data_IF_543600808326
#
_entry.id   IF_543600808326
#
_cell.length_a   1.000
_cell.length_b   1.000
_cell.length_c   1.000
_cell.angle_alpha   90.00
_cell.angle_beta   90.00
_cell.angle_gamma   90.00
#
_symmetry.space_group_name_H-M   'P 1'
#
loop_
_entity.id
_entity.type
_entity.pdbx_description
1 polymer ?
#
# COMPACT_ATOMS: atom_id res chain seq x y z
N UNK A 1 49.65 -13.62 -33.56
CA UNK A 1 50.46 -15.16 -32.57
C UNK A 1 49.54 -14.32 -31.00
N UNK A 2 47.95 -15.26 -30.80
CA UNK A 2 47.45 -15.19 -29.80
C UNK A 2 48.35 -14.66 -28.05
N UNK A 3 48.72 -14.05 -27.38
CA UNK A 3 49.43 -13.85 -26.57
C UNK A 3 48.50 -14.92 -25.20
N UNK A 4 49.10 -16.04 -24.89
CA UNK A 4 48.23 -17.00 -24.21
C UNK A 4 48.89 -15.94 -22.22
N UNK A 5 47.57 -15.24 -21.62
CA UNK A 5 47.96 -15.26 -20.80
C UNK A 5 48.22 -16.28 -19.57
N UNK A 6 48.86 -15.98 -18.54
CA UNK A 6 49.14 -17.13 -17.75
C UNK A 6 47.77 -16.78 -16.69
N UNK A 7 47.64 -18.31 -15.76
CA UNK A 7 46.34 -18.45 -15.47
C UNK A 7 46.29 -17.22 -14.38
N UNK A 8 47.36 -16.82 -13.52
CA UNK A 8 47.18 -16.01 -12.65
C UNK A 8 47.10 -14.37 -12.43
N UNK A 9 46.51 -14.30 -14.18
CA UNK A 9 46.43 -13.20 -14.68
C UNK A 9 45.20 -13.05 -15.15
N UNK A 10 44.12 -13.95 -15.65
CA UNK A 10 43.03 -14.47 -16.56
C UNK A 10 42.26 -14.06 -15.20
N UNK A 11 42.16 -15.23 -13.74
CA UNK A 11 41.62 -15.15 -12.44
C UNK A 11 41.09 -13.35 -12.27
N UNK A 12 42.00 -12.78 -12.02
CA UNK A 12 41.92 -11.69 -11.69
C UNK A 12 40.78 -11.05 -12.58
N UNK A 13 41.75 -10.84 -13.61
CA UNK A 13 40.73 -9.81 -14.84
C UNK A 13 39.03 -10.21 -15.09
N UNK A 14 39.06 -11.57 -15.00
CA UNK A 14 37.31 -11.96 -14.85
C UNK A 14 36.70 -11.66 -13.19
N UNK A 15 37.40 -11.68 -12.46
CA UNK A 15 36.86 -11.65 -10.89
C UNK A 15 36.63 -9.68 -10.91
N UNK A 16 37.82 -8.98 -12.03
CA UNK A 16 37.50 -7.45 -11.57
C UNK A 16 36.25 -7.22 -12.48
N UNK A 17 35.92 -7.89 -13.89
CA UNK A 17 35.02 -7.76 -14.87
C UNK A 17 33.66 -7.96 -14.19
N UNK A 18 33.53 -9.05 -12.77
CA UNK A 18 32.10 -9.31 -12.30
C UNK A 18 32.01 -8.18 -11.10
N UNK A 19 33.20 -8.11 -10.47
CA UNK A 19 32.92 -6.85 -9.62
C UNK A 19 32.32 -5.34 -10.11
N UNK A 20 32.84 -5.28 -11.43
CA UNK A 20 32.66 -4.21 -12.49
C UNK A 20 30.63 -4.08 -12.18
N UNK A 21 30.68 -5.78 -13.40
CA UNK A 21 29.37 -5.63 -13.45
C UNK A 21 28.17 -5.96 -12.76
N UNK A 22 28.79 -6.25 -11.10
CA UNK A 22 27.56 -6.32 -10.22
C UNK A 22 27.79 -4.55 -9.85
N UNK A 23 28.92 -3.87 -9.63
CA UNK A 23 28.57 -2.48 -9.19
C UNK A 23 27.65 -1.61 -10.25
N UNK A 24 27.65 -2.22 -11.75
CA UNK A 24 27.06 -1.40 -12.94
C UNK A 24 25.82 -1.56 -12.13
N UNK A 25 25.42 -2.70 -12.38
CA UNK A 25 23.67 -3.54 -11.88
C UNK A 25 23.35 -2.74 -10.28
N UNK A 26 24.21 -2.45 -9.79
CA UNK A 26 23.66 -1.31 -8.17
C UNK A 26 23.62 -0.12 -8.32
N UNK A 27 24.36 0.42 -9.93
CA UNK A 27 23.97 1.76 -9.64
C UNK A 27 22.69 1.78 -10.57
N UNK A 28 22.58 0.95 -11.54
CA UNK A 28 21.20 1.02 -12.45
C UNK A 28 19.90 0.11 -12.01
N UNK A 29 20.05 -0.31 -10.25
CA UNK A 29 19.39 -0.38 -9.72
C UNK A 29 17.79 0.16 -9.82
N UNK A 30 18.31 1.63 -9.31
CA UNK A 30 17.17 2.64 -9.62
C UNK A 30 16.09 2.44 -10.72
N UNK A 31 17.29 2.51 -12.21
CA UNK A 31 16.35 2.32 -13.18
C UNK A 31 15.43 0.34 -13.92
N UNK A 32 16.42 -0.46 -13.23
CA UNK A 32 16.24 -2.11 -13.29
C UNK A 32 14.71 -2.03 -12.41
N UNK A 33 15.14 -1.74 -10.91
CA UNK A 33 13.68 -2.30 -10.25
C UNK A 33 12.55 -1.37 -11.06
N UNK A 34 12.03 -0.24 -11.63
CA UNK A 34 10.68 0.01 -12.53
C UNK A 34 10.78 -0.91 -13.17
N UNK A 35 11.67 -1.23 -14.22
CA UNK A 35 11.82 -2.14 -15.28
C UNK A 35 11.28 -3.34 -15.21
N UNK A 36 11.83 -3.85 -14.06
CA UNK A 36 11.63 -5.60 -13.72
C UNK A 36 9.67 -5.69 -13.38
N UNK A 37 9.39 -4.77 -12.57
CA UNK A 37 8.09 -4.30 -12.35
C UNK A 37 7.04 -3.93 -13.21
N UNK A 38 7.45 -3.44 -14.28
CA UNK A 38 7.16 -3.13 -15.73
C UNK A 38 6.80 -3.98 -16.89
N UNK A 39 8.15 -4.90 -16.97
CA UNK A 39 7.96 -6.55 -17.36
C UNK A 39 7.28 -7.58 -16.92
N UNK A 40 7.02 -7.34 -15.27
CA UNK A 40 6.14 -8.35 -14.81
C UNK A 40 4.89 -7.73 -15.41
N UNK A 41 4.28 -6.51 -15.14
CA UNK A 41 2.85 -6.29 -15.40
C UNK A 41 2.66 -6.42 -16.79
N UNK A 42 3.50 -6.27 -18.27
CA UNK A 42 3.65 -7.13 -19.01
C UNK A 42 3.66 -8.15 -19.12
N UNK A 43 3.87 -9.14 -18.55
CA UNK A 43 3.68 -10.75 -19.06
C UNK A 43 1.80 -10.92 -18.57
N UNK A 44 1.72 -10.25 -17.15
CA UNK A 44 0.64 -10.28 -16.17
C UNK A 44 -0.82 -9.75 -17.47
N UNK A 45 -0.75 -8.87 -18.29
CA UNK A 45 -0.81 -8.28 -19.32
C UNK A 45 -1.25 -8.79 -20.57
N UNK A 46 -0.33 -9.86 -20.55
CA UNK A 46 0.09 -10.52 -21.93
C UNK A 46 -1.51 -11.57 -22.03
N UNK A 47 -1.96 -12.10 -21.33
CA UNK A 47 -3.22 -13.33 -21.25
C UNK A 47 -4.70 -11.90 -21.65
N UNK A 48 -4.56 -10.71 -21.39
CA UNK A 48 -5.70 -9.96 -21.68
C UNK A 48 -5.35 -9.61 -23.18
N UNK A 49 -4.30 -8.61 -23.25
CA UNK A 49 -3.75 -8.54 -24.67
C UNK A 49 -4.26 -9.65 -25.90
N UNK A 50 -3.87 -11.00 -25.74
CA UNK A 50 -3.89 -12.00 -26.24
C UNK A 50 -5.38 -12.33 -26.60
N UNK A 51 -6.53 -11.71 -25.50
CA UNK A 51 -7.97 -12.00 -25.59
C UNK A 51 -8.46 -11.06 -26.28
N UNK A 52 -8.03 -9.77 -26.05
CA UNK A 52 -8.38 -8.27 -27.09
C UNK A 52 -8.01 -8.99 -28.69
N UNK A 53 -6.94 -9.12 -28.73
CA UNK A 53 -5.95 -9.34 -30.33
C UNK A 53 -7.08 -10.53 -31.16
N UNK A 54 -7.63 -11.05 -30.18
CA UNK A 54 -8.91 -12.09 -30.81
C UNK A 54 -9.91 -11.44 -31.89
N UNK A 55 -10.31 -10.38 -31.45
CA UNK A 55 -11.38 -9.44 -31.95
C UNK A 55 -10.81 -7.86 -32.73
N UNK A 56 -9.33 -7.80 -32.31
CA UNK A 56 -8.83 -6.23 -32.40
C UNK A 56 -7.44 -6.66 -32.73
N UNK A 57 -7.38 -5.02 -34.13
CA UNK A 57 -5.82 -5.34 -34.62
C UNK A 57 -4.88 -5.11 -33.05
N UNK A 58 -3.59 -5.96 -33.21
CA UNK A 58 -2.96 -6.09 -32.13
C UNK A 58 -2.32 -5.19 -31.35
N UNK A 59 -2.15 -3.81 -32.23
CA UNK A 59 -1.62 -2.23 -31.48
C UNK A 59 -2.98 -1.96 -30.71
N UNK A 60 -4.01 -2.16 -31.13
CA UNK A 60 -5.57 -1.90 -30.37
C UNK A 60 -5.41 -2.27 -29.24
N UNK A 61 -5.33 -3.74 -29.38
CA UNK A 61 -5.37 -4.97 -28.37
C UNK A 61 -4.10 -4.27 -26.87
N UNK A 62 -2.88 -3.97 -27.40
CA UNK A 62 -1.78 -3.61 -26.51
C UNK A 62 -2.54 -2.33 -25.84
N UNK A 63 -2.42 -0.84 -26.53
CA UNK A 63 -3.28 -0.06 -26.30
C UNK A 63 -3.94 -0.41 -24.93
N UNK A 64 -4.84 -1.05 -25.47
CA UNK A 64 -6.57 -1.01 -24.49
C UNK A 64 -6.01 -1.72 -23.33
N UNK A 65 -5.32 -2.80 -23.03
CA UNK A 65 -4.65 -3.69 -21.99
C UNK A 65 -3.92 -2.63 -21.16
N UNK A 66 -3.24 -1.77 -21.67
CA UNK A 66 -2.63 -0.89 -20.57
C UNK A 66 -3.28 -0.06 -20.03
N UNK A 67 -4.55 0.27 -20.77
CA UNK A 67 -5.49 1.49 -20.13
C UNK A 67 -6.29 1.06 -19.40
N UNK A 68 -6.54 -0.64 -19.74
CA UNK A 68 -7.65 -0.71 -18.63
C UNK A 68 -6.47 -1.45 -17.31
N UNK A 69 -5.14 -1.63 -17.57
CA UNK A 69 -4.29 -2.03 -16.19
C UNK A 69 -4.23 -0.84 -15.28
N UNK A 70 -3.87 0.46 -15.79
CA UNK A 70 -3.92 1.85 -15.33
C UNK A 70 -5.51 2.42 -14.77
N UNK A 71 -6.22 1.67 -15.45
CA UNK A 71 -8.18 2.14 -14.94
C UNK A 71 -8.22 1.44 -14.09
N UNK A 72 -8.07 0.17 -13.66
CA UNK A 72 -7.80 -0.63 -12.99
C UNK A 72 -7.34 -0.39 -11.75
N UNK A 73 -5.82 0.10 -11.26
CA UNK A 73 -5.12 1.16 -9.99
C UNK A 73 -6.07 2.23 -9.92
N UNK A 74 -5.95 2.63 -10.82
CA UNK A 74 -7.10 4.30 -10.62
C UNK A 74 -7.85 4.20 -9.71
N UNK A 75 -9.06 2.73 -10.22
CA UNK A 75 -10.60 2.46 -9.44
C UNK A 75 -10.14 1.52 -8.21
N UNK A 76 -8.83 1.12 -8.00
CA UNK A 76 -8.74 0.36 -6.88
C UNK A 76 -8.20 1.75 -6.09
N UNK A 77 -7.25 2.67 -6.24
CA UNK A 77 -6.68 3.48 -5.60
C UNK A 77 -8.19 4.36 -4.42
N UNK A 78 -8.85 4.71 -5.41
CA UNK A 78 -10.41 5.75 -5.40
C UNK A 78 -11.12 4.89 -5.09
N UNK A 79 -11.34 3.21 -4.52
CA UNK A 79 -12.30 2.96 -4.32
C UNK A 79 -11.63 2.96 -2.98
N UNK A 80 -10.15 1.95 -2.57
CA UNK A 80 -9.51 2.23 -1.16
C UNK A 80 -9.57 3.11 -0.11
N UNK A 81 -9.24 4.65 -0.80
CA UNK A 81 -9.52 6.04 -0.60
C UNK A 81 -11.04 6.45 0.07
N UNK A 82 -12.09 6.19 -0.58
CA UNK A 82 -13.46 5.81 -0.21
C UNK A 82 -13.64 5.31 0.73
N UNK A 83 -13.12 4.03 0.73
CA UNK A 83 -13.44 3.29 2.20
C UNK A 83 -12.57 4.06 3.51
N UNK A 84 -11.51 3.98 3.15
CA UNK A 84 -11.15 5.26 4.42
C UNK A 84 -11.42 5.80 5.10
N UNK A 85 -12.10 7.26 3.78
CA UNK A 85 -12.94 8.19 4.39
C UNK A 85 -14.30 7.82 4.91
N UNK A 86 -15.22 6.85 4.76
CA UNK A 86 -16.33 6.36 5.29
C UNK A 86 -16.09 6.01 6.67
N UNK A 87 -14.70 5.01 6.79
CA UNK A 87 -14.43 4.78 8.15
C UNK A 87 -13.99 5.89 8.97
N UNK A 88 -13.79 6.63 8.71
CA UNK A 88 -13.21 8.09 9.13
C UNK A 88 -14.64 8.74 9.90
N UNK A 89 -15.76 8.95 8.86
CA UNK A 89 -17.17 9.23 9.06
C UNK A 89 -17.49 8.47 10.35
N UNK A 90 -17.83 7.51 10.40
CA UNK A 90 -18.22 6.26 11.02
C UNK A 90 -17.72 6.31 12.47
N UNK A 91 -16.14 6.17 12.37
CA UNK A 91 -15.70 6.73 14.02
C UNK A 91 -16.29 8.14 14.33
N UNK A 92 -16.68 9.03 14.14
CA UNK A 92 -17.59 10.37 14.16
C UNK A 92 -18.31 10.18 14.90
N UNK A 93 -19.46 9.49 13.57
CA UNK A 93 -20.24 8.79 14.27
C UNK A 93 -20.63 7.86 15.92
N UNK A 94 -19.79 7.20 15.98
CA UNK A 94 -19.31 6.23 17.15
C UNK A 94 -19.37 7.32 18.17
N UNK A 95 -18.15 7.97 17.90
CA UNK A 95 -18.19 9.07 19.28
C UNK A 95 -19.63 9.75 19.71
N UNK A 96 -20.26 10.37 18.45
CA UNK A 96 -21.57 11.02 19.17
C UNK A 96 -22.44 9.88 19.63
N UNK A 97 -22.51 8.61 19.18
CA UNK A 97 -23.61 8.01 20.08
C UNK A 97 -22.87 7.60 21.03
N UNK A 98 -21.60 7.33 21.49
CA UNK A 98 -20.78 6.95 22.82
C UNK A 98 -21.24 8.15 23.72
N UNK A 99 -21.32 9.31 23.17
CA UNK A 99 -20.84 10.89 24.09
C UNK A 99 -22.91 10.26 24.40
N UNK A 100 -23.69 10.06 23.80
CA UNK A 100 -25.09 10.11 23.88
C UNK A 100 -25.55 9.00 25.33
N UNK A 101 -24.71 8.05 25.06
CA UNK A 101 -24.94 7.19 25.37
C UNK A 101 -24.16 7.32 26.76
N UNK A 102 -23.05 8.00 27.50
CA UNK A 102 -22.73 8.46 28.30
C UNK A 102 -23.81 9.38 29.32
N UNK A 103 -24.20 10.36 28.79
CA UNK A 103 -24.92 11.24 29.03
C UNK A 103 -26.39 10.70 29.44
N UNK A 104 -27.00 9.41 28.66
CA UNK A 104 -28.21 8.80 29.16
C UNK A 104 -27.88 8.05 30.44
N UNK A 105 -26.55 7.25 30.88
CA UNK A 105 -26.17 6.68 31.49
C UNK A 105 -25.78 7.51 33.28
N UNK A 106 -25.70 8.82 32.77
CA UNK A 106 -25.89 9.77 33.42
C UNK A 106 -26.69 10.44 34.13
N UNK A 107 -28.04 10.44 33.45
CA UNK A 107 -28.94 10.74 33.78
C UNK A 107 -29.48 9.38 34.85
N UNK A 108 -29.45 8.55 34.26
CA UNK A 108 -30.12 6.98 35.16
C UNK A 108 -29.84 7.41 36.20
N UNK A 109 -28.32 7.20 36.54
CA UNK A 109 -27.84 7.45 37.69
C UNK A 109 -28.28 8.33 38.54
N UNK A 110 -27.82 9.74 38.24
CA UNK A 110 -28.80 10.81 38.89
C UNK A 110 -30.45 10.93 39.04
N UNK A 111 -31.42 9.94 38.31
CA UNK A 111 -32.55 9.77 38.92
C UNK A 111 -32.52 8.45 39.84
N UNK A 112 -31.65 7.47 39.54
CA UNK A 112 -31.87 6.23 40.29
C UNK A 112 -31.27 6.96 41.69
N UNK A 113 -30.49 7.30 41.99
CA UNK A 113 -28.94 7.33 42.97
C UNK A 113 -29.12 8.37 43.60
N UNK A 114 -29.68 9.58 42.91
CA UNK A 114 -29.54 11.12 43.81
C UNK A 114 -28.33 11.72 43.38
N UNK A 115 -27.41 11.18 42.83
CA UNK A 115 -26.04 11.77 42.39
C UNK A 115 -25.52 12.45 41.54
N UNK A 116 -25.27 13.96 41.42
CA UNK A 116 -25.36 14.64 40.33
C UNK A 116 -24.10 14.35 39.05
N UNK A 117 -24.72 14.69 38.42
CA UNK A 117 -23.25 14.22 36.82
C UNK A 117 -22.57 14.99 37.14
N UNK A 118 -21.95 16.18 37.66
CA UNK A 118 -21.01 16.52 38.33
C UNK A 118 -19.77 15.87 39.38
N UNK A 119 -20.80 15.12 40.32
CA UNK A 119 -20.12 14.35 41.20
C UNK A 119 -19.62 13.32 40.88
N UNK A 120 -20.53 12.56 39.70
CA UNK A 120 -20.09 10.99 38.71
C UNK A 120 -18.65 11.50 37.74
N UNK A 121 -18.87 12.74 37.16
CA UNK A 121 -17.42 13.41 36.49
C UNK A 121 -16.17 13.22 37.32
N UNK A 122 -16.27 13.72 38.41
CA UNK A 122 -15.31 14.02 39.60
C UNK A 122 -14.69 12.39 39.82
N UNK A 123 -15.61 11.69 39.76
CA UNK A 123 -15.66 10.33 40.81
C UNK A 123 -14.59 8.98 39.47
N UNK A 124 -15.00 9.61 38.17
CA UNK A 124 -14.14 9.06 36.93
C UNK A 124 -12.75 9.67 36.62
N UNK A 125 -12.69 10.68 37.27
CA UNK A 125 -11.78 11.44 36.83
C UNK A 125 -10.71 11.16 38.10
N UNK A 126 -11.43 10.54 39.41
CA UNK A 126 -10.13 10.45 40.34
C UNK A 126 -10.19 9.34 40.07
N UNK A 127 -10.87 8.23 39.77
CA UNK A 127 -10.87 7.04 39.08
C UNK A 127 -9.80 6.63 38.74
N UNK A 128 -10.15 7.32 36.91
CA UNK A 128 -8.75 7.21 35.88
C UNK A 128 -7.34 7.96 35.87
N UNK A 129 -7.49 8.59 37.22
CA UNK A 129 -5.98 9.24 37.34
C UNK A 129 -5.07 8.28 38.85
N UNK A 130 -6.47 7.62 39.56
CA UNK A 130 -5.76 6.83 40.66
C UNK A 130 -5.47 5.15 40.09
N UNK A 131 -5.39 4.94 39.00
CA UNK A 131 -4.46 3.92 38.16
C UNK A 131 -3.55 3.90 37.35
#
# INVERSE_FOLDING_TARGET
MLKEYPFYIKVPMVLIGLVISVYILLILRDILVPLAFAALIAILLNPLSNRIEKKTPKIIAIVLSMTIAIAVIMGLMYFLSSQVAHFFDDLDSIKARLTDLIHDLQVWIQTSFGYSASKQAKLIDDAANSS
#
